data_IF_152126156363
#
_entry.id   IF_152126156363
#
_cell.length_a   1.000
_cell.length_b   1.000
_cell.length_c   1.000
_cell.angle_alpha   90.00
_cell.angle_beta   90.00
_cell.angle_gamma   90.00
#
_symmetry.space_group_name_H-M   'P 1'
#
loop_
_entity.id
_entity.type
_entity.pdbx_description
1 polymer ?
#
# COMPACT_ATOMS: atom_id res chain seq x y z
N UNK A 1 -31.82 39.64 -55.68
CA UNK A 1 -31.92 39.89 -54.18
C UNK A 1 -31.57 38.68 -53.48
N UNK A 2 -30.19 38.40 -53.36
CA UNK A 2 -29.39 38.77 -52.54
C UNK A 2 -29.52 37.94 -51.29
N UNK A 3 -28.66 36.58 -51.18
CA UNK A 3 -28.18 36.31 -49.66
C UNK A 3 -28.25 36.59 -48.48
N UNK A 4 -28.55 35.81 -47.55
CA UNK A 4 -28.37 35.33 -46.42
C UNK A 4 -27.49 34.38 -45.93
N UNK A 5 -25.71 33.82 -46.15
CA UNK A 5 -25.39 33.08 -45.44
C UNK A 5 -25.33 33.12 -44.03
N UNK A 6 -25.46 31.84 -43.31
CA UNK A 6 -25.45 31.67 -42.07
C UNK A 6 -24.62 30.54 -41.58
N UNK A 7 -22.98 30.64 -41.45
CA UNK A 7 -21.90 29.91 -41.37
C UNK A 7 -22.09 30.42 -39.82
N UNK A 8 -22.58 29.14 -39.03
CA UNK A 8 -22.62 29.42 -37.56
C UNK A 8 -21.40 28.23 -37.31
N UNK A 9 -20.16 29.55 -37.23
CA UNK A 9 -19.03 28.78 -36.43
C UNK A 9 -18.98 27.67 -36.02
N UNK A 10 -17.79 26.82 -36.10
CA UNK A 10 -17.50 25.28 -35.61
C UNK A 10 -16.88 25.74 -34.44
N UNK A 11 -17.39 25.65 -33.23
CA UNK A 11 -16.80 25.79 -31.52
C UNK A 11 -16.27 24.56 -31.85
N UNK A 12 -15.02 24.29 -32.01
CA UNK A 12 -14.35 23.30 -31.64
C UNK A 12 -14.39 23.51 -29.93
N UNK A 13 -15.21 22.90 -29.48
CA UNK A 13 -15.05 22.62 -28.07
C UNK A 13 -13.77 21.43 -28.29
N UNK A 14 -12.39 21.54 -27.93
CA UNK A 14 -11.48 21.25 -27.39
C UNK A 14 -12.15 19.60 -26.33
N UNK A 15 -12.64 18.76 -26.36
CA UNK A 15 -12.85 17.92 -25.50
C UNK A 15 -11.97 17.44 -25.16
N UNK A 16 -11.52 18.53 -23.90
CA UNK A 16 -10.31 17.63 -22.70
C UNK A 16 -10.85 16.28 -22.34
N UNK A 17 -9.51 15.69 -22.74
CA UNK A 17 -9.72 14.58 -22.77
C UNK A 17 -9.99 14.24 -21.09
N UNK A 18 -10.44 12.75 -20.68
CA UNK A 18 -10.72 12.89 -19.03
C UNK A 18 -8.86 12.89 -18.62
N UNK A 19 -9.39 13.89 -17.64
CA UNK A 19 -7.65 14.11 -16.81
C UNK A 19 -7.85 12.63 -15.74
N UNK A 20 -6.83 12.21 -16.34
CA UNK A 20 -6.63 10.76 -15.66
C UNK A 20 -6.30 11.15 -14.09
N UNK A 21 -7.09 11.20 -13.19
CA UNK A 21 -6.40 11.92 -11.84
C UNK A 21 -6.22 10.66 -11.62
N UNK A 22 -4.92 10.54 -11.02
CA UNK A 22 -3.94 9.91 -10.18
C UNK A 22 -4.91 9.12 -9.06
N UNK A 23 -5.26 7.73 -9.12
CA UNK A 23 -5.74 7.15 -7.36
C UNK A 23 -4.55 7.67 -6.72
N UNK A 24 -5.10 7.67 -5.49
CA UNK A 24 -4.59 7.53 -3.82
C UNK A 24 -3.72 5.80 -4.04
N UNK A 25 -2.44 6.00 -4.12
CA UNK A 25 -1.69 4.42 -3.72
C UNK A 25 -2.20 4.41 -1.87
N UNK A 26 -2.67 3.74 -1.58
CA UNK A 26 -3.07 3.12 -0.41
C UNK A 26 -1.86 1.72 0.02
N UNK A 27 -1.11 1.66 0.86
CA UNK A 27 0.07 0.70 1.11
C UNK A 27 -0.16 -0.36 1.73
N UNK A 28 -1.45 -0.34 2.58
CA UNK A 28 -2.33 -1.06 3.88
C UNK A 28 -1.86 -0.61 5.02
N UNK A 29 -1.09 0.60 4.82
CA UNK A 29 -0.72 0.72 6.26
C UNK A 29 0.58 0.45 6.44
N UNK A 30 0.56 0.48 8.22
CA UNK A 30 2.72 -0.27 8.77
C UNK A 30 1.84 -1.38 9.68
N UNK A 31 2.78 -2.57 9.45
CA UNK A 31 3.25 -3.99 10.53
C UNK A 31 4.05 -3.78 11.40
N UNK A 32 4.03 -4.37 12.39
CA UNK A 32 5.28 -4.27 13.57
C UNK A 32 5.23 -5.76 13.73
N UNK A 33 6.85 -5.70 13.57
CA UNK A 33 6.83 -7.21 13.83
C UNK A 33 7.91 -7.50 14.89
N UNK A 34 7.97 -8.01 15.73
CA UNK A 34 8.96 -8.40 17.08
C UNK A 34 9.99 -9.45 16.79
N UNK A 35 11.07 -9.38 16.89
CA UNK A 35 11.83 -11.03 16.44
C UNK A 35 13.33 -10.30 17.58
N UNK A 36 13.29 -11.70 18.24
CA UNK A 36 14.17 -11.54 19.30
C UNK A 36 13.71 -10.39 20.32
N UNK A 37 14.35 -9.59 20.79
CA UNK A 37 14.59 -8.26 21.73
C UNK A 37 14.22 -7.05 20.44
N UNK A 38 14.27 -7.01 19.24
CA UNK A 38 13.86 -6.01 18.27
C UNK A 38 12.68 -5.93 17.60
N UNK A 39 11.75 -4.75 17.55
CA UNK A 39 10.65 -4.34 16.72
C UNK A 39 11.05 -3.13 15.55
N UNK A 40 10.60 -4.67 14.77
CA UNK A 40 10.50 -4.30 13.64
C UNK A 40 9.49 -3.18 13.06
N UNK A 41 9.58 -1.90 11.95
CA UNK A 41 8.26 -1.70 11.44
C UNK A 41 8.66 -2.01 9.93
N UNK A 42 7.83 -1.73 9.53
CA UNK A 42 7.29 -2.19 7.72
C UNK A 42 6.01 -1.71 7.15
N UNK A 43 6.03 -1.48 5.48
CA UNK A 43 4.50 -1.40 5.08
C UNK A 43 4.25 -2.71 5.13
N UNK A 44 2.46 -2.70 5.34
CA UNK A 44 1.63 -4.14 4.69
C UNK A 44 2.01 -4.25 3.46
N UNK A 45 1.89 -3.64 2.74
CA UNK A 45 1.53 -4.27 1.19
C UNK A 45 2.29 -4.86 0.86
N UNK A 46 3.41 -5.06 1.06
CA UNK A 46 4.75 -6.27 0.74
C UNK A 46 4.22 -7.93 0.83
N UNK A 47 4.00 -7.20 2.10
CA UNK A 47 3.55 -9.20 2.97
C UNK A 47 2.65 -9.78 2.32
N UNK A 48 1.32 -8.59 2.36
CA UNK A 48 0.39 -9.39 1.40
C UNK A 48 0.25 -9.77 0.19
N UNK A 49 0.95 -9.42 -0.62
CA UNK A 49 1.23 -9.23 -1.74
C UNK A 49 1.91 -10.25 -2.41
N UNK A 50 2.82 -10.81 -1.38
CA UNK A 50 3.98 -11.84 -1.14
C UNK A 50 3.57 -13.13 -0.38
N UNK A 51 2.88 -13.02 0.29
CA UNK A 51 2.41 -13.74 1.18
C UNK A 51 1.41 -14.46 1.75
N UNK A 52 0.29 -15.16 1.26
CA UNK A 52 -1.27 -15.06 1.28
C UNK A 52 -1.58 -15.66 2.65
N UNK A 53 -0.50 -15.68 3.42
CA UNK A 53 -1.00 -16.38 4.94
C UNK A 53 -0.92 -14.91 5.47
N UNK A 54 0.27 -13.96 5.55
CA UNK A 54 -0.03 -12.66 5.82
C UNK A 54 -0.99 -11.69 5.36
N UNK A 55 -1.49 -11.80 4.14
CA UNK A 55 -2.95 -11.27 3.57
C UNK A 55 -3.89 -11.61 4.23
N UNK A 56 -4.19 -12.99 4.37
CA UNK A 56 -5.58 -13.42 4.93
C UNK A 56 -5.20 -13.11 6.76
N UNK A 57 -4.16 -13.25 7.00
CA UNK A 57 -4.05 -13.04 8.99
C UNK A 57 -4.68 -11.37 8.72
N UNK A 58 -4.09 -10.31 8.27
CA UNK A 58 -4.91 -9.54 8.07
C UNK A 58 -5.84 -9.02 7.65
N UNK A 59 -6.85 -9.78 7.27
CA UNK A 59 -8.06 -9.63 7.13
C UNK A 59 -8.79 -10.22 8.11
N UNK A 60 -8.17 -11.34 9.24
CA UNK A 60 -8.99 -11.03 10.63
C UNK A 60 -9.82 -10.56 11.46
N UNK A 61 -10.53 -10.67 11.69
CA UNK A 61 -11.02 -9.46 12.81
C UNK A 61 -10.16 -9.97 14.30
N UNK A 62 -10.26 -8.45 15.29
CA UNK A 62 -9.94 -8.37 16.43
C UNK A 62 -10.00 -10.03 17.38
N UNK A 63 -8.90 -9.84 17.78
CA UNK A 63 -8.95 -11.53 19.00
C UNK A 63 -10.28 -10.80 19.97
N UNK A 64 -10.66 -11.48 21.05
CA UNK A 64 -11.83 -11.49 21.92
C UNK A 64 -11.34 -10.25 23.12
N UNK A 65 -10.10 -10.26 22.86
CA UNK A 65 -9.75 -9.00 24.14
C UNK A 65 -9.98 -7.93 22.82
N UNK A 66 -10.03 -7.92 22.05
CA UNK A 66 -10.53 -6.40 21.28
C UNK A 66 -8.70 -6.31 20.57
N UNK A 67 -7.61 -6.96 20.83
CA UNK A 67 -6.28 -6.84 19.90
C UNK A 67 -6.17 -7.06 18.98
N UNK A 68 -5.20 -6.45 17.89
CA UNK A 68 -4.60 -6.73 16.63
C UNK A 68 -3.51 -6.62 16.50
N UNK A 69 -2.96 -8.18 15.88
CA UNK A 69 -1.59 -8.50 16.23
C UNK A 69 -0.94 -7.76 14.89
N UNK A 70 0.18 -6.90 15.38
CA UNK A 70 1.15 -6.34 14.22
C UNK A 70 0.56 -4.77 14.10
N UNK A 71 -0.37 -4.49 14.86
CA UNK A 71 -0.93 -2.90 14.84
C UNK A 71 0.12 -1.72 15.11
N UNK A 72 0.61 -2.11 16.10
CA UNK A 72 1.89 -1.18 16.93
C UNK A 72 3.16 -1.96 17.51
N UNK A 73 4.01 -1.30 18.17
CA UNK A 73 4.89 -2.01 18.89
C UNK A 73 4.46 -2.64 20.61
N UNK A 74 3.02 -2.29 21.17
CA UNK A 74 3.25 -2.41 21.91
C UNK A 74 2.90 -4.17 21.46
N UNK A 75 1.89 -4.24 20.18
CA UNK A 75 0.96 -5.33 19.90
C UNK A 75 1.69 -5.76 18.94
N UNK A 76 2.79 -6.26 18.52
CA UNK A 76 3.99 -6.62 17.32
C UNK A 76 3.41 -7.81 16.96
N UNK A 77 3.65 -8.38 16.10
CA UNK A 77 3.51 -10.09 15.57
C UNK A 77 4.63 -10.37 15.95
N UNK A 78 4.55 -11.51 16.84
CA UNK A 78 6.23 -12.36 17.61
C UNK A 78 6.39 -13.57 16.73
N UNK A 79 7.63 -13.33 16.26
CA UNK A 79 8.43 -13.94 15.50
C UNK A 79 9.35 -14.75 16.28
N UNK A 80 8.74 -15.88 17.08
CA UNK A 80 9.50 -16.67 17.95
C UNK A 80 10.70 -17.76 17.15
N UNK A 81 12.08 -18.34 17.58
CA UNK A 81 12.76 -19.01 16.60
C UNK A 81 13.50 -18.00 15.53
N UNK A 82 13.44 -17.15 14.90
CA UNK A 82 13.42 -16.56 14.21
C UNK A 82 15.04 -15.57 14.62
N UNK A 83 16.05 -15.39 13.95
CA UNK A 83 17.31 -13.92 13.89
C UNK A 83 16.89 -13.14 13.51
N UNK A 84 16.69 -11.87 14.14
CA UNK A 84 16.92 -10.81 13.77
C UNK A 84 17.59 -10.18 11.95
N UNK A 85 18.78 -10.41 12.13
CA UNK A 85 19.66 -10.50 11.60
C UNK A 85 18.98 -11.05 9.53
N UNK A 86 18.70 -12.23 9.79
CA UNK A 86 17.60 -12.85 8.85
C UNK A 86 16.56 -12.19 8.39
N UNK A 87 15.76 -11.68 9.41
CA UNK A 87 14.45 -11.09 9.27
C UNK A 87 14.93 -8.93 8.43
N UNK A 88 15.99 -8.55 9.16
CA UNK A 88 16.18 -7.27 8.40
C UNK A 88 16.65 -7.55 7.25
N UNK A 89 17.73 -8.48 6.85
CA UNK A 89 17.87 -8.97 5.14
C UNK A 89 16.88 -9.30 4.55
N UNK A 90 15.33 -10.02 4.87
CA UNK A 90 14.46 -10.26 4.18
C UNK A 90 13.37 -8.72 3.76
N UNK A 91 13.74 -8.02 5.07
CA UNK A 91 13.18 -6.22 4.85
C UNK A 91 14.14 -5.70 3.32
N UNK A 92 15.13 -6.03 3.80
CA UNK A 92 15.96 -5.25 2.22
C UNK A 92 15.46 -6.17 1.07
N UNK A 93 15.11 -6.99 0.75
CA UNK A 93 14.82 -7.39 -0.46
C UNK A 93 13.50 -7.54 -0.71
N UNK A 94 12.27 -7.13 0.22
CA UNK A 94 11.04 -7.09 -0.30
C UNK A 94 11.42 -5.51 -0.62
N UNK A 95 11.73 -4.34 0.31
CA UNK A 95 11.85 -2.73 0.53
C UNK A 95 13.20 -2.36 -0.10
N UNK A 96 13.83 -2.68 -1.57
CA UNK A 96 15.24 -2.31 -1.97
C UNK A 96 15.14 -1.04 -1.82
N UNK A 97 16.33 -0.27 -1.58
CA UNK A 97 16.10 0.87 -1.49
C UNK A 97 17.23 1.35 -2.89
N UNK A 98 16.26 2.42 -3.48
CA UNK A 98 17.33 2.54 -4.94
C UNK A 98 18.31 3.24 -4.51
N UNK A 99 19.48 2.62 -5.13
CA UNK A 99 20.92 3.16 -4.56
C UNK A 99 20.93 4.31 -5.88
N UNK A 100 20.79 5.69 -5.35
CA UNK A 100 21.35 6.85 -5.76
C UNK A 100 22.42 6.42 -7.15
#
# INVERSE_FOLDING_TARGET
>A
MSTASNESASHATASSGPVLRPQPIRWGGTIFFKVEEIVFEAPRFRFAEHSEVFETMFHLPAGSDGTVEGRDDEHPILLEGYQATHFNSLLKVLYPASVP
#
